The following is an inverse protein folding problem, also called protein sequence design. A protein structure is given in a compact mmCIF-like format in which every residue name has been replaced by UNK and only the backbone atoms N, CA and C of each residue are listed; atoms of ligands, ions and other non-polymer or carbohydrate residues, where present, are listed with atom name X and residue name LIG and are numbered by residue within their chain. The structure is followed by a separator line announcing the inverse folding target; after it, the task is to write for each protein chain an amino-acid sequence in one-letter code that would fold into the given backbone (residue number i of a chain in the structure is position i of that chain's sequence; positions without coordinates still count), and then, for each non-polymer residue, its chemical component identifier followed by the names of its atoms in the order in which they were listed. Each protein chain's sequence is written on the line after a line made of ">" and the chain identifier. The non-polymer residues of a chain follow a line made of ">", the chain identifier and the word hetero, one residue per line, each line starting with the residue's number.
data_IF_844250514254
#
_entry.id   IF_844250514254
#
_cell.length_a   1.000
_cell.length_b   1.000
_cell.length_c   1.000
_cell.angle_alpha   90.00
_cell.angle_beta   90.00
_cell.angle_gamma   90.00
#
_symmetry.space_group_name_H-M   'P 1'
#
loop_
_entity.id
_entity.type
_entity.pdbx_description
1 polymer ?
#
# COMPACT_ATOMS: atom_id res chain seq x y z
N UNK A 1 19.85 9.18 7.62
CA UNK A 1 19.81 8.63 6.41
C UNK A 1 20.33 10.14 5.41
N UNK A 2 21.60 10.18 5.22
CA UNK A 2 22.25 11.24 4.40
C UNK A 2 22.13 11.42 2.76
N UNK A 3 20.99 10.97 1.79
CA UNK A 3 21.21 11.13 0.78
C UNK A 3 21.25 12.51 0.41
N UNK A 4 22.58 13.11 -0.49
CA UNK A 4 22.58 13.99 -1.63
C UNK A 4 20.79 14.44 -1.48
N UNK A 5 20.67 15.72 -1.95
CA UNK A 5 19.38 15.67 -2.51
C UNK A 5 17.78 15.17 -2.66
N UNK A 6 17.63 14.33 -0.99
CA UNK A 6 16.82 14.09 -0.91
C UNK A 6 16.45 14.79 0.22
N UNK A 7 15.22 15.28 0.53
CA UNK A 7 14.49 15.59 2.03
C UNK A 7 13.17 14.69 2.37
N UNK A 8 13.12 14.36 3.14
CA UNK A 8 12.43 13.29 3.67
C UNK A 8 11.69 13.78 5.28
N UNK A 9 10.32 13.83 5.00
CA UNK A 9 9.04 14.36 5.64
C UNK A 9 8.37 13.33 6.40
N UNK A 10 8.87 12.55 7.56
CA UNK A 10 7.43 11.54 7.96
C UNK A 10 6.21 12.30 8.59
N UNK A 11 5.27 11.51 8.39
CA UNK A 11 3.96 12.81 8.98
C UNK A 11 3.29 10.93 9.75
N UNK A 12 2.41 11.23 10.55
CA UNK A 12 2.50 9.91 11.57
C UNK A 12 1.02 10.76 12.46
N UNK A 13 0.33 9.67 12.72
CA UNK A 13 -0.86 10.04 13.59
C UNK A 13 -0.73 10.40 14.80
N UNK A 14 -0.90 11.13 15.55
CA UNK A 14 -0.65 11.36 17.17
C UNK A 14 -1.31 10.38 17.73
N UNK A 15 -0.96 9.50 19.04
CA UNK A 15 -1.40 8.60 19.81
C UNK A 15 -2.16 7.75 19.34
N UNK A 16 -1.80 7.37 18.22
CA UNK A 16 -2.74 6.21 17.43
C UNK A 16 -1.77 5.07 16.43
N UNK A 17 -0.66 5.26 16.99
CA UNK A 17 0.52 4.48 16.31
C UNK A 17 0.65 3.33 17.77
N UNK A 18 1.65 2.14 17.67
CA UNK A 18 2.25 1.52 18.59
C UNK A 18 3.75 2.07 18.97
N UNK A 19 3.89 1.84 20.49
CA UNK A 19 4.75 2.44 20.57
C UNK A 19 6.53 2.34 19.83
N UNK A 20 6.58 0.95 19.69
CA UNK A 20 7.59 0.83 18.33
C UNK A 20 7.65 1.29 17.09
N UNK A 21 6.48 1.53 16.38
CA UNK A 21 6.37 2.17 15.46
C UNK A 21 6.49 4.03 15.70
N UNK A 22 5.82 4.61 17.07
CA UNK A 22 6.21 5.73 16.97
C UNK A 22 7.62 6.12 17.16
N UNK A 23 8.38 4.80 18.07
CA UNK A 23 10.03 4.98 18.07
C UNK A 23 10.87 5.03 16.35
N UNK A 24 10.32 3.70 15.77
CA UNK A 24 10.65 4.10 14.23
C UNK A 24 10.40 5.09 13.64
N UNK A 25 9.36 5.44 13.89
CA UNK A 25 9.05 6.88 13.20
C UNK A 25 9.46 8.34 13.63
N UNK A 26 9.62 8.36 14.98
CA UNK A 26 10.22 9.74 15.99
C UNK A 26 11.78 9.72 15.83
N UNK A 27 12.42 8.69 16.26
CA UNK A 27 13.84 8.81 15.70
C UNK A 27 14.78 8.75 14.87
N UNK A 28 14.01 8.83 14.12
CA UNK A 28 15.24 8.81 12.22
C UNK A 28 16.08 10.17 12.52
N UNK A 29 17.11 9.77 12.34
CA UNK A 29 18.60 11.53 12.37
C UNK A 29 18.83 11.67 10.80
N UNK A 30 18.86 12.78 10.59
CA UNK A 30 19.45 13.04 9.60
C UNK A 30 19.47 14.51 9.29
N UNK A 31 20.21 15.60 8.70
CA UNK A 31 20.03 17.10 8.35
C UNK A 31 18.62 16.76 7.17
N UNK A 32 18.27 15.92 6.73
CA UNK A 32 17.84 15.37 5.57
C UNK A 32 16.13 15.18 5.81
N UNK A 33 15.86 14.93 6.78
CA UNK A 33 14.64 14.62 7.89
C UNK A 33 14.01 15.38 8.97
N UNK A 34 12.49 15.47 8.19
CA UNK A 34 11.60 15.94 9.44
C UNK A 34 10.96 15.36 9.92
N UNK A 35 10.11 15.10 11.22
CA UNK A 35 9.03 14.09 11.51
C UNK A 35 8.28 15.03 12.17
N UNK A 36 7.04 14.76 12.14
CA UNK A 36 5.78 15.45 12.43
C UNK A 36 4.56 14.92 12.46
N UNK A 37 3.86 15.32 14.43
CA UNK A 37 2.98 14.55 14.74
C UNK A 37 1.63 15.19 13.78
N UNK A 38 0.53 14.69 13.39
CA UNK A 38 -0.88 14.76 12.44
C UNK A 38 -1.80 14.44 13.72
N UNK A 39 -2.62 15.29 13.93
CA UNK A 39 -4.15 14.62 14.53
C UNK A 39 -5.25 14.53 13.37
N UNK A 40 -5.48 13.16 14.26
CA UNK A 40 -6.27 12.11 12.91
C UNK A 40 -5.82 10.71 13.33
N UNK A 41 -6.02 10.36 11.95
CA UNK A 41 -5.38 8.72 11.74
C UNK A 41 -4.67 8.78 10.69
N UNK A 42 -4.06 7.30 9.92
CA UNK A 42 -3.56 7.44 8.95
C UNK A 42 -4.42 7.33 7.23
N UNK A 43 -5.31 7.12 7.65
CA UNK A 43 -6.03 7.85 6.42
C UNK A 43 -6.75 8.95 5.88
N UNK A 44 -6.21 9.81 7.22
CA UNK A 44 -6.55 11.23 7.20
C UNK A 44 -5.40 12.05 6.58
N UNK A 45 -3.94 11.78 7.44
CA UNK A 45 -2.67 11.93 7.05
C UNK A 45 -2.29 11.34 5.58
N UNK A 46 -2.43 10.34 5.04
CA UNK A 46 -2.67 9.98 3.67
C UNK A 46 -3.45 10.56 2.63
N UNK A 47 -4.53 11.01 3.23
CA UNK A 47 -5.69 12.20 2.37
C UNK A 47 -4.92 13.41 2.11
N UNK A 48 -4.45 13.78 3.67
CA UNK A 48 -3.51 15.35 3.25
C UNK A 48 -2.46 14.97 2.91
N UNK A 49 -1.49 14.17 2.07
CA UNK A 49 -0.42 13.94 1.46
C UNK A 49 -1.39 13.89 0.10
N UNK A 50 -2.04 13.24 0.01
CA UNK A 50 -2.42 13.44 -1.63
C UNK A 50 -3.21 14.87 -1.92
N UNK A 51 -3.66 15.41 -1.24
CA UNK A 51 -4.29 16.45 -1.48
C UNK A 51 -2.76 17.97 -1.64
N UNK A 52 -2.06 17.74 -0.83
CA UNK A 52 -0.49 18.00 -1.14
C UNK A 52 -0.15 18.27 -2.82
N UNK A 53 -0.12 17.09 -3.08
CA UNK A 53 0.41 16.52 -4.27
C UNK A 53 -0.58 17.36 -5.55
N UNK A 54 -1.46 17.29 -5.02
CA UNK A 54 -3.08 18.09 -6.01
C UNK A 54 -3.06 19.80 -5.70
N UNK A 55 -2.32 20.23 -5.07
CA UNK A 55 -2.46 21.18 -5.18
C UNK A 55 -1.28 22.43 -5.95
N UNK A 56 -1.65 23.45 -5.49
CA UNK A 56 -0.43 24.55 -6.41
C UNK A 56 0.70 24.29 -5.97
N UNK A 57 0.86 23.72 -4.59
CA UNK A 57 2.01 23.98 -3.69
C UNK A 57 3.63 23.30 -4.78
N UNK A 58 2.49 22.20 -5.22
CA UNK A 58 3.42 20.94 -6.01
C UNK A 58 4.11 22.08 -7.00
N UNK A 59 3.51 22.85 -7.94
CA UNK A 59 4.00 23.51 -8.86
C UNK A 59 5.23 24.53 -8.60
N UNK A 60 4.77 25.54 -7.10
CA UNK A 60 5.10 25.97 -6.22
C UNK A 60 7.02 25.63 -6.32
N UNK A 61 6.59 24.75 -5.31
CA UNK A 61 8.42 23.84 -5.20
C UNK A 61 8.70 23.35 -6.54
N UNK A 62 8.42 23.03 -7.48
CA UNK A 62 8.89 22.79 -8.75
C UNK A 62 9.40 23.93 -9.43
N UNK A 63 9.14 25.11 -8.90
CA UNK A 63 9.94 26.35 -9.79
C UNK A 63 10.87 26.86 -9.23
N UNK A 64 10.99 25.71 -7.63
CA UNK A 64 12.38 26.27 -6.60
C UNK A 64 12.86 24.74 -7.14
N UNK A 65 12.81 24.30 -7.91
CA UNK A 65 13.72 23.04 -8.35
C UNK A 65 13.67 21.48 -7.33
N UNK A 66 12.08 21.28 -6.60
CA UNK A 66 12.15 20.67 -5.65
C UNK A 66 10.73 20.18 -5.84
N UNK A 67 11.25 18.72 -6.45
CA UNK A 67 10.01 17.57 -6.93
C UNK A 67 9.44 16.60 -5.61
N UNK A 68 8.37 16.73 -5.66
CA UNK A 68 7.35 16.44 -4.63
C UNK A 68 7.25 14.35 -4.94
N UNK A 69 7.90 13.95 -4.30
CA UNK A 69 6.93 12.34 -3.89
C UNK A 69 7.22 11.47 -2.62
N UNK A 70 6.65 10.48 -2.99
CA UNK A 70 5.87 9.76 -1.80
C UNK A 70 6.56 8.52 -1.74
N UNK A 71 7.00 7.89 -0.35
CA UNK A 71 7.65 6.75 0.24
C UNK A 71 6.48 5.90 0.31
N UNK A 72 5.34 5.78 0.61
CA UNK A 72 4.26 4.80 0.80
C UNK A 72 3.78 4.40 -0.41
N UNK A 73 2.93 3.15 0.09
CA UNK A 73 2.38 2.35 -1.34
C UNK A 73 1.49 2.87 -2.37
N UNK A 74 1.03 4.08 -2.30
CA UNK A 74 0.36 5.27 -3.47
C UNK A 74 1.21 5.38 -4.26
N UNK A 75 2.62 5.42 -4.37
CA UNK A 75 3.51 5.23 -5.36
C UNK A 75 4.11 4.36 -6.24
N UNK A 76 3.91 3.52 -7.09
CA UNK A 76 4.22 2.82 -8.17
C UNK A 76 5.83 2.52 -7.94
N UNK A 77 6.67 3.30 -7.77
CA UNK A 77 8.07 3.04 -7.36
C UNK A 77 8.32 2.80 -5.89
N UNK A 78 7.60 2.28 -4.86
CA UNK A 78 7.22 1.68 -4.14
C UNK A 78 6.87 0.14 -4.20
N UNK A 79 5.35 0.13 -5.25
CA UNK A 79 5.31 -1.58 -5.40
C UNK A 79 6.17 -2.01 -5.76
N UNK A 80 6.74 -1.16 -7.39
CA UNK A 80 7.70 -2.18 -8.53
C UNK A 80 8.82 -3.03 -7.58
N UNK A 81 9.18 -2.72 -6.73
CA UNK A 81 10.54 -3.31 -6.17
C UNK A 81 10.52 -4.31 -5.10
N UNK A 82 8.52 -4.17 -5.02
CA UNK A 82 8.49 -5.43 -4.09
C UNK A 82 8.00 -6.54 -4.87
N UNK A 83 7.82 -6.80 -6.10
CA UNK A 83 8.06 -7.83 -7.18
C UNK A 83 9.17 -8.57 -6.39
N UNK A 84 10.53 -8.06 -6.37
CA UNK A 84 11.56 -8.92 -6.22
C UNK A 84 11.34 -9.90 -5.23
N UNK A 85 10.69 -9.29 -4.00
CA UNK A 85 10.56 -10.76 -2.94
C UNK A 85 9.71 -11.48 -3.69
N UNK A 86 8.90 -11.88 -4.11
CA UNK A 86 8.52 -13.21 -4.75
C UNK A 86 9.28 -14.26 -5.78
N UNK A 87 9.89 -13.43 -6.57
CA UNK A 87 11.20 -14.05 -7.27
C UNK A 87 12.33 -15.08 -6.51
N UNK A 88 12.67 -13.70 -5.30
CA UNK A 88 13.79 -14.03 -4.21
C UNK A 88 13.26 -15.46 -3.17
N UNK A 89 11.95 -15.27 -2.95
CA UNK A 89 11.57 -16.21 -1.68
C UNK A 89 11.26 -17.52 -2.45
N UNK A 90 10.83 -17.64 -4.24
CA UNK A 90 10.76 -19.08 -4.77
C UNK A 90 12.27 -19.10 -5.16
N UNK A 91 13.22 -18.24 -5.58
CA UNK A 91 14.30 -19.07 -5.65
C UNK A 91 15.00 -19.52 -4.64
N UNK A 92 15.04 -19.11 -3.48
CA UNK A 92 15.97 -19.80 -2.53
C UNK A 92 14.87 -20.89 -1.98
N UNK A 93 13.59 -21.22 -1.86
CA UNK A 93 12.59 -22.02 -1.77
C UNK A 93 13.07 -23.46 -2.55
N UNK A 94 13.69 -23.20 -3.80
CA UNK A 94 14.09 -23.82 -4.88
C UNK A 94 16.03 -24.46 -4.96
N UNK A 95 16.50 -23.31 -4.72
CA UNK A 95 17.94 -23.66 -4.18
C UNK A 95 18.14 -24.25 -2.68
N UNK A 96 17.10 -24.33 -1.83
CA UNK A 96 16.94 -25.09 -0.50
C UNK A 96 16.42 -26.63 -0.75
N UNK A 97 15.86 -26.58 -2.09
CA UNK A 97 15.52 -27.92 -2.80
C UNK A 97 13.80 -28.36 -1.64
N UNK A 98 13.63 -27.21 -0.96
CA UNK A 98 11.98 -27.32 -0.73
C UNK A 98 11.07 -27.54 -1.48
N UNK A 99 11.13 -26.95 -3.22
CA UNK A 99 10.49 -27.30 -3.89
C UNK A 99 10.78 -27.27 -5.32
N UNK A 100 10.69 -28.07 -6.25
CA UNK A 100 10.94 -28.23 -7.55
C UNK A 100 11.16 -27.01 -8.35
N UNK A 101 11.83 -26.81 -9.40
CA UNK A 101 11.95 -25.68 -9.85
C UNK A 101 10.46 -25.87 -10.97
N UNK A 102 10.03 -24.82 -11.06
CA UNK A 102 8.68 -24.34 -11.78
C UNK A 102 7.15 -25.04 -10.70
N UNK A 103 7.20 -26.07 -9.85
CA UNK A 103 6.42 -26.13 -9.22
C UNK A 103 6.32 -24.82 -8.32
N UNK A 104 4.51 -24.97 -8.38
CA UNK A 104 3.46 -23.60 -7.93
C UNK A 104 3.33 -23.48 -6.68
N UNK A 105 4.04 -22.35 -6.05
CA UNK A 105 3.54 -22.34 -4.60
C UNK A 105 2.73 -21.40 -4.35
N UNK A 106 2.08 -21.29 -2.85
CA UNK A 106 0.99 -20.40 -2.47
C UNK A 106 1.91 -19.06 -1.49
N UNK A 107 1.51 -17.89 -1.74
CA UNK A 107 2.16 -17.27 -1.04
C UNK A 107 1.18 -16.48 0.04
N UNK A 108 1.25 -16.47 1.44
CA UNK A 108 0.34 -16.06 2.06
C UNK A 108 0.66 -14.44 2.37
N UNK A 109 0.04 -13.40 2.19
CA UNK A 109 0.55 -11.92 2.59
C UNK A 109 -0.67 -10.95 3.22
N UNK A 110 -0.13 -11.28 4.79
CA UNK A 110 -0.39 -9.48 5.30
C UNK A 110 -0.95 -8.46 4.29
N UNK A 111 -2.27 -8.31 4.31
CA UNK A 111 -2.92 -7.44 3.56
C UNK A 111 -3.76 -6.02 4.02
N UNK A 112 -3.05 -5.08 4.09
CA UNK A 112 -4.02 -3.94 4.04
C UNK A 112 -4.23 -2.60 2.86
N UNK A 113 -3.61 -2.24 2.22
CA UNK A 113 -3.27 -1.81 1.22
C UNK A 113 -3.16 -1.96 -0.19
N UNK A 114 -3.10 -3.26 -0.11
CA UNK A 114 -2.91 -4.22 -1.00
C UNK A 114 -1.77 -4.01 -2.33
N UNK A 115 -0.91 -3.40 -1.44
CA UNK A 115 0.60 -2.85 -2.28
C UNK A 115 1.38 -4.11 -2.39
N UNK A 116 1.76 -5.00 -1.93
CA UNK A 116 2.54 -6.09 -1.53
C UNK A 116 1.95 -7.41 -2.19
N UNK A 117 0.69 -7.64 -2.24
CA UNK A 117 0.01 -8.98 -2.81
C UNK A 117 -0.34 -8.10 -4.30
N UNK A 118 -0.24 -6.82 -4.85
CA UNK A 118 -0.34 -6.83 -6.20
C UNK A 118 0.87 -6.96 -6.52
N UNK A 119 2.18 -6.75 -6.06
CA UNK A 119 3.20 -7.00 -6.27
C UNK A 119 3.40 -8.17 -6.82
N UNK A 120 3.23 -9.14 -6.02
CA UNK A 120 3.19 -10.28 -6.13
C UNK A 120 2.39 -10.99 -7.21
N UNK A 121 0.80 -10.49 -7.46
CA UNK A 121 0.25 -10.73 -8.97
C UNK A 121 0.90 -10.04 -10.20
N UNK A 122 2.07 -8.77 -10.25
CA UNK A 122 2.66 -8.48 -10.68
C UNK A 122 3.97 -9.79 -11.54
N UNK A 123 4.01 -10.31 -10.15
CA UNK A 123 5.38 -11.49 -10.33
C UNK A 123 4.72 -12.15 -10.79
N UNK A 124 3.49 -12.84 -10.85
CA UNK A 124 2.90 -13.92 -11.51
C UNK A 124 2.52 -13.92 -12.57
N UNK A 125 2.26 -12.34 -13.03
CA UNK A 125 2.25 -11.78 -14.56
C UNK A 125 3.36 -12.22 -15.32
N UNK A 126 4.33 -11.86 -14.77
CA UNK A 126 5.73 -12.38 -15.21
C UNK A 126 6.43 -13.69 -15.11
N UNK A 127 5.36 -14.38 -14.98
CA UNK A 127 5.90 -15.74 -15.47
C UNK A 127 6.24 -16.55 -14.12
N UNK A 128 6.36 -16.14 -12.72
CA UNK A 128 6.67 -16.96 -11.40
C UNK A 128 5.10 -17.87 -11.22
N UNK A 129 5.59 -19.09 -10.78
CA UNK A 129 4.66 -19.96 -10.66
C UNK A 129 4.27 -20.02 -9.36
N UNK A 130 3.37 -18.83 -9.88
CA UNK A 130 2.09 -19.27 -8.31
C UNK A 130 1.28 -19.76 -8.41
N UNK A 131 0.62 -20.87 -7.27
CA UNK A 131 -0.77 -21.21 -7.38
C UNK A 131 -1.66 -20.35 -6.72
N UNK A 132 -1.69 -19.67 -5.52
CA UNK A 132 -3.12 -18.94 -4.93
C UNK A 132 -2.06 -17.96 -4.62
N UNK A 133 -2.45 -16.72 -3.90
CA UNK A 133 -2.23 -15.71 -2.98
C UNK A 133 -3.77 -15.59 -1.92
N UNK A 134 -2.73 -15.86 -0.62
CA UNK A 134 -3.76 -15.87 0.44
C UNK A 134 -3.87 -14.42 1.06
N UNK A 135 -4.96 -13.54 1.11
CA UNK A 135 -5.15 -11.98 1.39
C UNK A 135 -5.29 -12.45 3.23
N UNK A 136 -4.40 -12.15 3.51
CA UNK A 136 -4.19 -12.66 5.23
C UNK A 136 -4.58 -10.85 6.11
N UNK A 137 -6.39 -11.20 6.45
CA UNK A 137 -7.01 -9.67 7.00
C UNK A 137 -6.71 -9.75 8.12
N UNK A 138 -6.57 -8.52 9.19
CA UNK A 138 -7.15 -8.56 10.57
C UNK A 138 -8.70 -8.70 10.44
N UNK A 139 -8.74 -8.13 11.72
CA UNK A 139 -10.20 -7.85 12.38
C UNK A 139 -11.17 -6.51 11.41
N UNK A 140 -10.25 -5.68 10.48
CA UNK A 140 -10.40 -4.87 9.40
C UNK A 140 -10.44 -5.61 8.30
N UNK A 141 -11.38 -6.78 8.00
CA UNK A 141 -11.68 -7.75 6.80
C UNK A 141 -12.06 -7.01 5.52
N UNK A 142 -12.05 -6.38 5.43
CA UNK A 142 -12.78 -5.60 4.36
C UNK A 142 -12.52 -6.39 2.68
N UNK A 143 -11.33 -6.39 2.42
CA UNK A 143 -11.22 -7.24 1.63
C UNK A 143 -11.14 -8.89 1.47
N UNK A 144 -11.42 -9.22 2.64
CA UNK A 144 -11.81 -10.76 2.82
C UNK A 144 -13.28 -10.86 2.32
N UNK A 145 -14.33 -9.94 2.64
CA UNK A 145 -15.74 -9.84 2.21
C UNK A 145 -15.97 -9.51 0.88
N UNK A 146 -15.14 -8.66 0.53
CA UNK A 146 -14.91 -8.22 -1.38
C UNK A 146 -14.79 -9.05 -1.79
N UNK A 147 -13.75 -10.26 -1.63
CA UNK A 147 -12.95 -11.08 -2.47
C UNK A 147 -14.26 -12.25 -2.48
N UNK A 148 -15.04 -12.46 -1.37
CA UNK A 148 -16.00 -13.54 -1.50
C UNK A 148 -17.29 -12.96 -1.94
N UNK A 149 -17.84 -11.75 -1.98
CA UNK A 149 -18.85 -11.12 -2.24
C UNK A 149 -18.69 -10.37 -3.33
N UNK A 150 -17.81 -10.05 -3.74
CA UNK A 150 -17.78 -9.14 -5.16
C UNK A 150 -18.07 -7.83 -4.87
N UNK A 151 -18.50 -7.11 -3.68
CA UNK A 151 -18.88 -6.05 -2.95
C UNK A 151 -17.58 -5.90 -1.99
N UNK A 152 -17.41 -4.43 -2.84
CA UNK A 152 -16.33 -3.25 -1.68
C UNK A 152 -17.72 -2.68 -0.69
N UNK A 153 -17.34 -2.69 0.47
CA UNK A 153 -18.16 -1.55 1.59
C UNK A 153 -17.01 -1.09 2.58
N UNK A 154 -16.64 0.30 2.43
CA UNK A 154 -16.02 0.63 3.42
C UNK A 154 -17.14 1.07 4.92
N UNK A 155 -18.13 1.08 4.35
CA UNK A 155 -19.25 1.50 5.47
C UNK A 155 -19.49 0.46 6.96
N UNK A 156 -18.05 0.22 7.65
CA UNK A 156 -18.63 -0.81 8.52
C UNK A 156 -17.75 -0.04 9.95
N UNK A 157 -17.20 -0.72 11.00
CA UNK A 157 -16.62 -0.36 11.89
C UNK A 157 -15.18 -0.82 12.12
N UNK A 158 -14.72 0.19 12.29
CA UNK A 158 -13.03 0.49 12.43
C UNK A 158 -12.97 -0.30 13.83
N UNK A 159 -11.55 -1.35 13.62
CA UNK A 159 -11.70 -1.82 14.85
C UNK A 159 -9.62 -1.95 14.91
N UNK A 160 -9.20 -0.80 15.95
CA UNK A 160 -7.72 -0.82 16.37
C UNK A 160 -7.46 -2.40 16.69
N UNK A 161 -6.61 -2.77 16.14
CA UNK A 161 -6.11 -4.31 16.40
C UNK A 161 -4.40 -4.00 16.85
N UNK A 162 -3.76 -5.09 17.24
CA UNK A 162 -2.36 -5.23 17.51
C UNK A 162 -1.27 -5.23 15.65
N UNK A 163 -2.28 -5.02 14.89
CA UNK A 163 -1.11 -4.77 13.61
C UNK A 163 -1.46 -3.39 13.08
N UNK A 164 -1.55 -2.11 13.57
CA UNK A 164 -2.18 -1.09 13.18
C UNK A 164 -2.04 -0.33 11.69
N UNK A 165 -0.70 -1.25 11.19
CA UNK A 165 -0.53 -0.50 9.52
C UNK A 165 -1.28 -1.53 8.69
N UNK A 166 -2.37 -2.72 9.02
CA UNK A 166 -2.94 -3.47 8.50
C UNK A 166 -4.59 -2.54 9.11
N UNK A 167 -4.75 -1.98 9.73
CA UNK A 167 -5.99 -1.28 10.17
C UNK A 167 -6.29 -0.39 8.81
N UNK A 168 -6.75 -1.00 8.06
CA UNK A 168 -7.52 -0.11 6.41
C UNK A 168 -8.49 -0.69 6.61
N UNK A 169 -9.22 0.62 6.25
CA UNK A 169 -11.06 0.35 5.65
C UNK A 169 -11.18 0.61 3.91
N UNK A 170 -10.17 1.72 3.25
CA UNK A 170 -9.58 1.71 2.31
C UNK A 170 -8.48 1.16 1.52
N UNK A 171 -8.70 0.22 1.25
CA UNK A 171 -7.19 -0.57 0.12
C UNK A 171 -7.15 0.43 -1.38
N UNK A 172 -5.65 0.87 -1.05
CA UNK A 172 -5.44 1.87 -1.89
C UNK A 172 -4.78 1.46 -3.26
N UNK A 173 -4.58 0.12 -3.46
CA UNK A 173 -4.14 -0.15 -4.40
C UNK A 173 -4.98 -1.42 -5.07
N UNK A 174 -6.32 -1.65 -4.64
CA UNK A 174 -6.55 -2.50 -5.01
C UNK A 174 -7.80 -2.43 -6.55
N UNK A 175 -7.75 -0.51 -6.77
CA UNK A 175 -7.81 -0.10 -7.68
C UNK A 175 -7.60 -0.58 -9.14
N UNK A 176 -5.80 -0.97 -8.67
CA UNK A 176 -4.64 -1.61 -9.83
C UNK A 176 -4.90 -3.17 -10.27
N UNK A 177 -5.39 -3.31 -9.18
CA UNK A 177 -5.92 -4.94 -9.67
C UNK A 177 -6.84 -4.69 -10.61
N UNK A 178 -8.01 -4.03 -10.20
CA UNK A 178 -9.45 -4.37 -10.64
C UNK A 178 -9.09 -3.49 -11.95
N UNK A 179 -8.38 -2.41 -12.55
CA UNK A 179 -7.80 -2.46 -13.73
C UNK A 179 -7.44 -3.19 -14.53
N UNK A 180 -6.48 -4.04 -13.94
CA UNK A 180 -5.95 -5.40 -14.99
C UNK A 180 -7.16 -6.06 -14.93
N UNK A 181 -8.11 -6.26 -13.79
CA UNK A 181 -9.23 -7.28 -14.42
C UNK A 181 -10.19 -6.95 -15.02
N UNK A 182 -10.54 -5.98 -15.11
CA UNK A 182 -11.28 -5.42 -16.14
C UNK A 182 -10.86 -4.80 -17.97
N UNK A 183 -9.93 -5.26 -18.33
CA UNK A 183 -9.51 -5.18 -19.34
C UNK A 183 -8.98 -3.72 -19.27
N UNK A 184 -8.56 -3.30 -18.36
CA UNK A 184 -8.00 -1.80 -18.22
C UNK A 184 -8.89 -0.95 -18.81
N UNK A 185 -10.45 -0.72 -18.45
CA UNK A 185 -11.31 -0.16 -18.47
C UNK A 185 -11.09 0.77 -17.08
N UNK A 186 -10.60 2.09 -17.42
CA UNK A 186 -10.30 2.58 -17.15
C UNK A 186 -11.74 4.00 -16.14
N UNK A 187 -12.86 3.89 -17.26
CA UNK A 187 -13.86 4.47 -17.07
C UNK A 187 -14.57 3.72 -15.84
N UNK A 188 -15.15 2.08 -16.01
CA UNK A 188 -15.57 1.58 -15.26
C UNK A 188 -14.70 1.37 -13.82
N UNK A 189 -13.67 1.44 -13.99
CA UNK A 189 -13.14 1.62 -12.36
C UNK A 189 -13.13 3.08 -11.87
N UNK A 190 -12.94 3.97 -12.63
CA UNK A 190 -13.02 5.47 -12.07
C UNK A 190 -15.06 5.47 -11.57
N UNK A 191 -15.49 4.96 -12.31
CA UNK A 191 -17.09 5.02 -11.69
C UNK A 191 -17.35 4.53 -10.53
N UNK A 192 -16.50 2.91 -10.37
CA UNK A 192 -15.85 2.31 -8.88
C UNK A 192 -15.80 3.08 -7.67
N UNK A 193 -14.35 3.87 -7.94
CA UNK A 193 -13.73 4.51 -6.97
C UNK A 193 -15.03 6.12 -6.59
N UNK A 194 -15.98 6.41 -7.52
CA UNK A 194 -16.78 7.67 -7.13
C UNK A 194 -17.76 7.20 -6.55
N UNK A 195 -18.45 5.68 -6.88
CA UNK A 195 -19.16 4.84 -6.07
C UNK A 195 -18.46 5.20 -4.30
N UNK A 196 -17.84 4.22 -4.36
CA UNK A 196 -16.46 4.84 -3.06
C UNK A 196 -16.68 5.58 -2.17
N UNK A 197 -16.30 7.13 -3.29
CA UNK A 197 -16.41 8.05 -2.38
C UNK A 197 -17.46 8.46 -1.69
N UNK A 198 -18.42 7.99 -2.45
CA UNK A 198 -20.02 8.77 -2.26
C UNK A 198 -20.65 8.27 -1.23
N UNK A 199 -20.85 6.68 -1.70
CA UNK A 199 -21.42 6.15 -0.93
C UNK A 199 -20.95 4.68 0.18
N UNK A 200 -19.54 4.74 -0.10
CA UNK A 200 -18.68 4.11 0.38
C UNK A 200 -18.94 2.25 0.25
N UNK A 201 -19.84 2.06 -0.91
CA UNK A 201 -19.22 1.00 -1.94
C UNK A 201 -19.73 1.04 -2.99
N UNK A 202 -18.91 -0.30 -3.37
CA UNK A 202 -19.26 -0.47 -5.35
C UNK A 202 -19.21 -2.55 -5.44
#
# INVERSE_FOLDING_TARGET
>A
MNVPGIGITVFYPHGKVSDIQYLQMATQEGRNVAVAAVEGNFDDVQSTVKKIFASDLRQELADEGVELSSANSINIGRLVPQVVYYFDAYRQLVEANEVEQGAKVDFCVPTGNFGDVLAGYYAYRMGLPVRHFIVASNANNVLTDFIRTGTYNKNRPFHTTASPSMDILVSSNLERLLYELCDRDGALVASWMQALKSGGTY
#
